data_IF_563076628436
#
_entry.id   IF_563076628436
#
_cell.length_a   1.000
_cell.length_b   1.000
_cell.length_c   1.000
_cell.angle_alpha   90.00
_cell.angle_beta   90.00
_cell.angle_gamma   90.00
#
_symmetry.space_group_name_H-M   'P 1'
#
loop_
_entity.id
_entity.type
_entity.pdbx_description
1 polymer ?
#
# COMPACT_ATOMS: atom_id res chain seq x y z
N UNK A 1 -35.36 -4.61 13.53
CA UNK A 1 -36.31 -3.46 12.15
C UNK A 1 -35.11 -2.89 12.13
N UNK A 2 -34.60 -2.72 11.23
CA UNK A 2 -34.09 -3.01 9.36
C UNK A 2 -32.71 -3.35 9.78
N UNK A 3 -31.91 -4.39 8.99
CA UNK A 3 -30.81 -4.89 8.52
C UNK A 3 -30.87 -3.50 7.06
N UNK A 4 -30.07 -2.98 7.27
CA UNK A 4 -29.90 -1.82 6.09
C UNK A 4 -28.39 -2.66 5.96
N UNK A 5 -27.98 -3.51 4.53
CA UNK A 5 -26.85 -3.77 3.78
C UNK A 5 -26.08 -2.58 3.06
N UNK A 6 -25.33 -1.21 4.09
CA UNK A 6 -24.95 -0.42 3.93
C UNK A 6 -23.75 -0.35 4.13
N UNK A 7 -22.25 -0.41 3.33
CA UNK A 7 -21.18 0.03 3.82
C UNK A 7 -20.98 1.08 4.66
N UNK A 8 -21.00 0.88 6.01
CA UNK A 8 -21.13 2.10 7.02
C UNK A 8 -20.22 3.20 6.63
N UNK A 9 -20.02 4.05 6.18
CA UNK A 9 -18.80 5.12 6.17
C UNK A 9 -18.56 5.46 7.81
N UNK A 10 -17.45 6.84 7.32
CA UNK A 10 -16.73 7.37 8.52
C UNK A 10 -17.96 7.37 9.53
N UNK A 11 -17.95 7.02 11.00
CA UNK A 11 -17.99 7.56 12.07
C UNK A 11 -17.69 8.26 13.18
N UNK A 12 -17.99 9.20 13.91
CA UNK A 12 -16.76 9.86 14.37
C UNK A 12 -18.40 10.55 15.46
N UNK A 13 -17.50 10.51 16.71
CA UNK A 13 -18.27 11.22 18.06
C UNK A 13 -16.94 11.77 18.88
N UNK A 14 -17.71 13.12 19.63
CA UNK A 14 -17.31 14.04 20.45
C UNK A 14 -17.86 14.16 21.76
N UNK A 15 -17.01 14.40 22.96
CA UNK A 15 -17.98 14.75 23.76
C UNK A 15 -16.45 16.26 24.56
N UNK A 16 -17.06 16.83 24.58
CA UNK A 16 -16.38 18.03 25.53
C UNK A 16 -17.55 18.57 26.87
N UNK A 17 -16.86 18.65 27.74
CA UNK A 17 -16.77 19.18 29.23
C UNK A 17 -16.14 20.39 29.55
N UNK A 18 -17.35 21.40 30.28
CA UNK A 18 -16.57 22.05 30.99
C UNK A 18 -16.02 21.71 32.46
N UNK A 19 -14.81 21.65 32.74
CA UNK A 19 -14.09 21.35 34.04
C UNK A 19 -14.63 22.70 35.07
N UNK A 20 -14.07 23.81 34.59
CA UNK A 20 -14.10 24.87 35.54
C UNK A 20 -14.17 26.46 35.02
N UNK A 21 -14.78 27.38 34.41
CA UNK A 21 -14.76 28.66 34.41
C UNK A 21 -15.65 29.70 34.97
N UNK A 22 -15.95 30.45 33.78
CA UNK A 22 -17.25 31.05 33.90
C UNK A 22 -17.15 31.57 32.62
N UNK A 23 -18.40 32.92 32.40
CA UNK A 23 -19.40 33.41 30.87
C UNK A 23 -17.92 33.41 29.78
N UNK A 24 -16.63 33.82 30.50
CA UNK A 24 -15.36 34.39 29.45
C UNK A 24 -14.65 33.56 29.43
N UNK A 25 -14.05 32.70 30.19
CA UNK A 25 -13.26 31.82 30.27
C UNK A 25 -13.79 30.39 30.57
N UNK A 26 -12.86 29.20 29.81
CA UNK A 26 -13.06 27.60 30.16
C UNK A 26 -12.46 26.79 30.03
N UNK A 27 -12.13 26.30 31.27
CA UNK A 27 -11.03 25.00 31.29
C UNK A 27 -11.57 23.67 30.08
N UNK A 28 -11.08 23.29 29.36
CA UNK A 28 -12.30 21.86 28.82
C UNK A 28 -11.65 21.23 28.40
N UNK A 29 -12.35 19.87 29.19
CA UNK A 29 -11.72 18.32 28.80
C UNK A 29 -12.69 17.54 27.59
N UNK A 30 -11.89 17.49 26.49
CA UNK A 30 -12.90 16.94 25.42
C UNK A 30 -12.05 14.92 24.90
N UNK A 31 -13.40 14.23 24.50
CA UNK A 31 -12.81 13.17 24.15
C UNK A 31 -13.78 12.71 22.96
N UNK A 32 -12.55 12.48 21.53
CA UNK A 32 -13.11 12.13 20.83
C UNK A 32 -12.75 10.86 20.03
N UNK A 33 -13.71 9.87 19.34
CA UNK A 33 -13.79 8.73 19.11
C UNK A 33 -13.91 8.73 17.20
N UNK A 34 -13.27 7.72 16.72
CA UNK A 34 -13.21 7.79 15.24
C UNK A 34 -13.47 5.94 15.00
N UNK A 35 -14.67 5.99 14.05
CA UNK A 35 -14.16 4.38 13.24
C UNK A 35 -14.61 4.18 11.97
N UNK A 36 -13.73 3.86 10.93
CA UNK A 36 -14.16 3.49 9.37
C UNK A 36 -14.62 2.22 8.88
N UNK A 37 -14.85 2.25 8.03
CA UNK A 37 -15.43 1.04 7.16
C UNK A 37 -14.00 -0.08 6.69
N UNK A 38 -12.83 1.10 6.82
CA UNK A 38 -11.43 0.06 6.78
C UNK A 38 -11.39 -0.52 7.83
N UNK A 39 -11.95 -0.75 8.87
CA UNK A 39 -11.87 -1.35 10.58
C UNK A 39 -10.92 -0.17 11.63
N UNK A 40 -10.51 0.68 10.94
CA UNK A 40 -9.15 1.57 11.20
C UNK A 40 -10.16 2.09 12.29
N UNK A 41 -9.42 2.30 13.43
CA UNK A 41 -10.30 3.85 14.42
C UNK A 41 -9.14 4.48 15.30
N UNK A 42 -9.29 5.24 15.99
CA UNK A 42 -8.99 6.34 16.71
C UNK A 42 -9.67 6.92 17.59
N UNK A 43 -8.75 7.01 19.17
CA UNK A 43 -9.32 7.73 20.30
C UNK A 43 -8.51 8.76 20.51
N UNK A 44 -9.14 9.41 21.19
CA UNK A 44 -8.29 10.71 21.30
C UNK A 44 -9.23 11.43 22.34
N UNK A 45 -8.00 11.92 23.31
CA UNK A 45 -8.41 12.60 24.87
C UNK A 45 -7.53 14.09 25.10
N UNK A 46 -7.78 14.87 25.28
CA UNK A 46 -7.48 16.01 25.26
C UNK A 46 -7.86 17.21 26.25
N UNK A 47 -7.26 17.99 26.31
CA UNK A 47 -7.45 19.42 27.27
C UNK A 47 -6.94 21.11 26.84
N UNK A 48 -8.17 21.53 27.07
CA UNK A 48 -8.19 23.40 26.11
C UNK A 48 -8.58 24.09 27.27
N UNK A 49 -8.21 25.23 26.41
CA UNK A 49 -8.70 26.54 27.16
C UNK A 49 -9.36 27.31 26.32
N UNK A 50 -10.26 27.89 26.63
CA UNK A 50 -10.83 29.32 25.94
C UNK A 50 -11.29 30.60 27.16
N UNK A 51 -11.02 31.50 26.16
CA UNK A 51 -11.12 32.92 26.63
C UNK A 51 -11.91 33.65 25.67
N UNK A 52 -13.10 34.29 26.10
CA UNK A 52 -13.93 35.37 24.92
C UNK A 52 -13.18 36.84 25.32
N UNK A 53 -12.65 37.33 23.91
CA UNK A 53 -11.78 38.75 23.93
C UNK A 53 -13.02 39.62 23.11
N UNK A 54 -13.55 40.54 24.35
CA UNK A 54 -14.04 41.95 24.22
C UNK A 54 -15.18 41.42 23.24
N UNK A 55 -16.17 40.37 23.61
CA UNK A 55 -17.50 39.67 23.06
C UNK A 55 -17.61 39.83 21.72
N UNK A 56 -16.45 39.40 21.12
CA UNK A 56 -16.28 39.19 19.76
C UNK A 56 -15.74 37.75 18.96
N UNK A 57 -14.28 38.13 19.99
CA UNK A 57 -13.79 36.38 20.10
C UNK A 57 -13.57 35.51 20.89
N UNK A 58 -13.58 34.33 20.43
CA UNK A 58 -12.95 32.53 21.59
C UNK A 58 -11.46 33.08 20.97
N UNK A 59 -10.64 33.24 21.50
CA UNK A 59 -9.20 32.85 21.66
C UNK A 59 -9.15 31.46 22.20
N UNK A 60 -8.46 30.34 21.50
CA UNK A 60 -8.30 29.23 22.59
C UNK A 60 -6.69 28.47 21.96
N UNK A 61 -6.31 27.42 22.88
CA UNK A 61 -5.37 26.50 22.82
C UNK A 61 -5.46 25.23 23.66
N UNK A 62 -5.47 23.95 23.19
CA UNK A 62 -5.57 22.96 23.13
C UNK A 62 -3.95 21.82 22.91
N UNK A 63 -4.21 21.08 24.00
CA UNK A 63 -3.61 19.55 23.26
C UNK A 63 -4.24 18.21 23.49
N UNK A 64 -4.20 17.68 22.40
CA UNK A 64 -4.25 15.83 22.60
C UNK A 64 -3.59 14.87 22.57
N UNK A 65 -3.76 13.69 23.21
CA UNK A 65 -3.20 12.55 23.13
C UNK A 65 -4.38 11.76 22.07
N UNK A 66 -3.36 11.15 21.06
CA UNK A 66 -4.18 10.34 20.03
C UNK A 66 -3.70 8.95 19.88
N UNK A 67 -4.44 7.94 19.57
CA UNK A 67 -4.15 6.49 19.54
C UNK A 67 -5.08 6.37 17.97
N UNK A 68 -3.92 6.16 17.23
CA UNK A 68 -4.29 5.07 15.64
C UNK A 68 -4.36 3.58 16.39
N UNK A 69 -5.51 3.54 15.70
CA UNK A 69 -5.50 1.85 15.68
C UNK A 69 -5.47 1.32 14.09
N UNK A 70 -4.65 1.09 13.67
CA UNK A 70 -4.49 0.59 12.47
C UNK A 70 -4.40 -0.75 12.03
N UNK A 71 -5.52 -1.13 11.18
CA UNK A 71 -5.50 -3.09 11.06
C UNK A 71 -4.88 -2.78 9.40
N UNK A 72 -4.22 -3.70 8.93
CA UNK A 72 -3.88 -3.89 7.70
C UNK A 72 -4.91 -5.23 7.40
N UNK A 73 -5.76 -5.03 6.65
CA UNK A 73 -6.67 -6.14 5.89
C UNK A 73 -5.70 -7.42 5.35
N UNK A 74 -4.31 -7.14 4.70
CA UNK A 74 -4.50 -8.26 4.21
C UNK A 74 -3.21 -9.49 4.57
N UNK A 75 -2.85 -8.63 6.25
CA UNK A 75 -1.93 -9.54 7.00
C UNK A 75 -2.68 -9.63 8.50
N UNK A 76 -4.00 -9.33 8.29
CA UNK A 76 -4.68 -8.85 9.69
C UNK A 76 -4.04 -8.54 11.20
N UNK A 77 -3.08 -7.84 10.75
CA UNK A 77 -1.75 -6.91 11.76
C UNK A 77 -3.07 -6.10 12.02
N UNK A 78 -2.47 -5.79 13.67
CA UNK A 78 -3.21 -4.73 14.54
C UNK A 78 -1.97 -4.01 14.93
N UNK A 79 -1.67 -2.29 14.74
CA UNK A 79 -0.83 -1.57 14.98
C UNK A 79 -1.12 -0.08 15.79
N UNK A 80 -0.58 0.45 16.50
CA UNK A 80 -0.67 1.65 17.26
C UNK A 80 0.22 2.56 16.96
N UNK A 81 -0.57 3.50 16.39
CA UNK A 81 0.43 4.78 16.69
C UNK A 81 0.04 6.34 17.63
N UNK A 82 0.85 6.62 18.48
CA UNK A 82 0.38 7.82 19.01
C UNK A 82 1.35 8.61 19.11
N UNK A 83 0.46 9.73 19.44
CA UNK A 83 0.04 11.29 18.73
C UNK A 83 0.36 12.14 19.63
N UNK A 84 0.89 13.45 20.34
CA UNK A 84 0.80 14.19 20.88
C UNK A 84 0.08 15.52 20.30
N UNK A 85 -1.03 16.25 19.48
CA UNK A 85 -1.40 16.94 18.81
C UNK A 85 -1.99 18.16 19.50
N UNK A 86 -0.95 19.48 19.50
CA UNK A 86 -1.32 20.91 20.21
C UNK A 86 -2.40 21.58 19.01
N UNK A 87 -2.75 22.30 18.93
CA UNK A 87 -3.44 23.27 18.29
C UNK A 87 -4.56 24.79 19.12
N UNK A 88 -4.12 25.94 18.14
CA UNK A 88 -4.97 26.77 18.73
C UNK A 88 -5.88 27.44 17.74
N UNK A 89 -7.09 28.01 18.46
CA UNK A 89 -8.24 28.51 17.52
C UNK A 89 -8.35 29.63 17.78
N UNK A 90 -9.06 30.63 16.70
CA UNK A 90 -9.98 31.96 17.24
C UNK A 90 -11.04 31.70 16.40
N UNK A 91 -12.22 31.57 17.08
CA UNK A 91 -13.71 31.77 16.97
C UNK A 91 -14.48 33.02 16.88
N UNK A 92 -15.12 33.90 15.71
CA UNK A 92 -16.07 34.66 15.43
C UNK A 92 -17.66 34.40 15.13
N UNK A 93 -18.06 35.89 15.23
CA UNK A 93 -19.20 35.86 14.71
C UNK A 93 -19.33 35.72 13.45
N UNK A 94 -18.44 35.83 12.47
CA UNK A 94 -18.22 36.08 10.93
C UNK A 94 -17.19 34.78 10.07
N UNK A 95 -15.78 34.60 11.25
CA UNK A 95 -14.85 33.82 10.78
C UNK A 95 -14.29 33.21 11.67
N UNK A 96 -13.76 31.90 11.44
CA UNK A 96 -12.88 31.03 12.55
C UNK A 96 -11.67 30.86 11.47
N UNK A 97 -10.84 30.84 12.48
CA UNK A 97 -9.26 29.83 12.14
C UNK A 97 -9.04 29.14 13.06
N UNK A 98 -8.40 27.82 12.50
CA UNK A 98 -7.79 26.95 13.28
C UNK A 98 -6.43 26.17 12.98
N UNK A 99 -5.88 26.10 14.00
CA UNK A 99 -4.06 25.05 13.41
C UNK A 99 -3.92 24.12 14.18
N UNK A 100 -3.47 23.26 13.78
CA UNK A 100 -2.99 22.06 14.61
C UNK A 100 -1.62 21.17 14.02
N UNK A 101 -0.92 20.89 14.92
CA UNK A 101 0.12 20.17 14.86
C UNK A 101 0.05 18.93 15.38
N UNK A 102 0.78 17.95 14.77
CA UNK A 102 0.57 16.52 15.11
C UNK A 102 1.71 15.72 15.36
N UNK A 103 2.65 15.17 16.60
CA UNK A 103 3.47 14.74 16.77
C UNK A 103 3.40 12.84 17.21
N UNK A 104 4.55 12.58 16.10
CA UNK A 104 4.43 10.99 16.71
C UNK A 104 5.19 11.07 17.80
N UNK A 105 4.33 10.05 18.55
CA UNK A 105 5.32 9.89 19.85
C UNK A 105 5.49 8.31 20.17
N UNK A 106 5.22 7.47 18.96
CA UNK A 106 5.48 6.00 19.17
C UNK A 106 6.13 5.91 17.91
N UNK A 107 6.70 4.33 17.54
CA UNK A 107 7.40 4.24 16.33
C UNK A 107 6.13 4.91 14.78
N UNK A 108 7.25 4.98 14.20
CA UNK A 108 6.40 5.70 12.64
C UNK A 108 6.59 5.14 11.73
N UNK A 109 7.11 3.90 11.81
CA UNK A 109 7.23 2.55 10.72
C UNK A 109 7.13 1.38 11.48
N UNK A 110 6.34 0.57 10.81
CA UNK A 110 6.02 -0.84 11.27
C UNK A 110 6.25 -2.04 10.32
N UNK A 111 6.85 -2.68 10.58
CA UNK A 111 6.50 -4.19 9.34
C UNK A 111 5.68 -5.11 9.52
N UNK A 112 4.77 -5.14 8.67
CA UNK A 112 3.62 -5.67 8.79
C UNK A 112 3.54 -7.27 8.69
N UNK A 113 4.55 -8.12 7.82
CA UNK A 113 4.54 -8.84 6.65
C UNK A 113 5.80 -8.89 5.82
N UNK A 114 5.98 -10.37 6.01
CA UNK A 114 7.19 -10.68 5.02
C UNK A 114 6.66 -11.22 3.65
N UNK A 115 6.41 -11.66 2.57
CA UNK A 115 6.66 -12.11 1.79
C UNK A 115 8.24 -12.64 0.80
N UNK A 116 7.93 -13.74 0.06
CA UNK A 116 9.33 -14.36 -1.19
C UNK A 116 8.21 -14.31 -2.35
N UNK A 117 9.50 -13.57 -2.98
CA UNK A 117 8.93 -13.25 -4.29
C UNK A 117 10.54 -13.71 -5.03
N UNK A 118 10.21 -15.17 -6.13
CA UNK A 118 11.63 -15.17 -7.26
C UNK A 118 11.73 -13.79 -8.31
N UNK A 119 12.76 -13.49 -8.32
CA UNK A 119 13.25 -12.00 -9.31
C UNK A 119 14.48 -12.91 -10.14
N UNK A 120 14.57 -12.14 -10.89
CA UNK A 120 15.70 -12.76 -12.21
C UNK A 120 16.80 -11.52 -12.18
N UNK A 121 17.80 -11.48 -12.06
CA UNK A 121 18.75 -10.56 -13.23
C UNK A 121 20.24 -11.15 -13.92
N UNK A 122 19.69 -10.80 -14.55
CA UNK A 122 21.01 -11.16 -15.80
C UNK A 122 20.66 -12.86 -15.74
N UNK A 123 21.35 -13.70 -15.61
CA UNK A 123 21.84 -14.93 -15.49
C UNK A 123 21.30 -15.33 -14.23
N UNK A 124 20.85 -14.77 -13.24
CA UNK A 124 20.84 -15.22 -12.12
C UNK A 124 18.93 -15.48 -11.30
N UNK A 125 18.57 -16.19 -10.28
CA UNK A 125 17.48 -16.48 -9.86
C UNK A 125 17.71 -15.44 -8.40
N UNK A 126 17.25 -15.40 -7.77
CA UNK A 126 17.05 -14.98 -6.41
C UNK A 126 15.58 -15.17 -5.53
N UNK A 127 15.89 -15.42 -4.64
CA UNK A 127 14.84 -15.53 -3.49
C UNK A 127 14.92 -13.71 -2.93
N UNK A 128 13.89 -13.17 -2.98
CA UNK A 128 14.24 -11.72 -2.78
C UNK A 128 12.66 -11.60 -1.39
N UNK A 129 13.04 -11.18 -0.30
CA UNK A 129 12.25 -10.77 0.37
C UNK A 129 11.65 -9.18 0.46
N UNK A 130 10.24 -9.13 0.36
CA UNK A 130 9.67 -7.79 0.12
C UNK A 130 8.78 -7.94 1.69
N UNK A 131 8.87 -6.34 2.19
CA UNK A 131 8.61 -6.43 3.78
C UNK A 131 7.59 -5.43 3.41
N UNK A 132 6.22 -5.43 3.93
CA UNK A 132 5.01 -4.71 3.87
C UNK A 132 5.24 -4.23 5.26
N UNK A 133 5.46 -2.27 4.31
CA UNK A 133 5.42 -1.33 6.22
C UNK A 133 4.43 -0.72 6.26
N UNK A 134 3.98 -0.12 7.53
CA UNK A 134 2.64 0.67 7.59
C UNK A 134 3.70 1.38 8.17
N UNK A 135 3.69 3.20 7.72
CA UNK A 135 3.79 4.44 7.96
C UNK A 135 3.51 5.60 8.48
N UNK A 136 3.25 5.79 9.26
CA UNK A 136 3.40 7.64 9.15
C UNK A 136 4.47 8.88 9.74
N UNK A 137 3.95 9.95 10.14
CA UNK A 137 4.92 10.72 10.76
C UNK A 137 4.14 11.79 11.28
N UNK A 138 4.84 13.29 11.17
CA UNK A 138 4.61 14.24 12.17
C UNK A 138 3.69 15.23 10.84
N UNK A 139 2.61 16.36 10.99
CA UNK A 139 2.30 17.16 10.27
C UNK A 139 1.58 18.08 10.99
N UNK A 140 0.99 19.26 10.07
CA UNK A 140 0.45 20.30 10.20
C UNK A 140 -0.74 20.27 9.81
N UNK A 141 -1.89 20.98 10.12
CA UNK A 141 -2.86 21.04 9.17
C UNK A 141 -3.70 22.77 9.62
N UNK A 142 -4.43 23.45 8.99
CA UNK A 142 -5.02 25.02 9.74
C UNK A 142 -6.43 25.11 8.21
N UNK A 143 -7.71 25.70 9.15
CA UNK A 143 -8.42 25.96 8.77
C UNK A 143 -9.22 27.02 8.41
N UNK A 144 -9.73 27.70 7.60
CA UNK A 144 -10.87 28.81 7.88
C UNK A 144 -11.84 29.15 7.40
N UNK A 145 -12.92 29.60 8.41
CA UNK A 145 -14.13 29.36 8.00
C UNK A 145 -14.61 30.74 8.64
N UNK A 146 -16.17 30.89 6.96
CA UNK A 146 -17.07 31.32 7.19
C UNK A 146 -18.29 31.29 7.91
N UNK A 147 -18.84 31.65 9.17
CA UNK A 147 -19.64 30.76 10.22
C UNK A 147 -20.96 31.78 9.27
N UNK A 148 -20.86 32.51 8.53
CA UNK A 148 -21.88 33.09 8.07
C UNK A 148 -21.48 33.22 6.46
N UNK A 149 -22.27 32.44 5.70
CA UNK A 149 -22.22 32.69 4.40
C UNK A 149 -23.03 34.06 3.77
N UNK A 150 -22.22 34.95 2.85
CA UNK A 150 -23.19 35.96 2.63
C UNK A 150 -24.58 35.10 1.52
N UNK A 151 -25.67 35.49 1.95
CA UNK A 151 -26.71 35.83 1.05
C UNK A 151 -27.56 33.97 1.25
N UNK A 152 -26.94 33.29 1.93
CA UNK A 152 -27.42 32.01 2.24
C UNK A 152 -27.53 31.76 4.15
N UNK A 153 -28.42 32.23 5.04
CA UNK A 153 -28.45 32.19 6.28
C UNK A 153 -28.24 30.65 6.38
N UNK A 154 -27.91 30.69 8.21
CA UNK A 154 -27.10 29.10 8.62
C UNK A 154 -26.33 28.32 7.44
N UNK A 155 -25.81 28.80 6.66
CA UNK A 155 -24.60 28.04 5.81
C UNK A 155 -23.48 28.35 6.74
N UNK A 156 -22.54 27.39 6.69
CA UNK A 156 -21.37 27.83 7.04
C UNK A 156 -20.19 26.78 6.39
N UNK A 157 -19.19 27.53 6.22
CA UNK A 157 -18.43 26.94 4.72
C UNK A 157 -17.03 27.22 5.39
N UNK A 158 -16.16 26.05 5.22
CA UNK A 158 -14.55 26.06 5.50
C UNK A 158 -13.69 25.67 4.48
N UNK A 159 -12.63 26.15 4.41
CA UNK A 159 -11.19 25.58 3.75
C UNK A 159 -9.99 25.68 4.48
N UNK A 160 -9.40 24.41 4.05
CA UNK A 160 -7.86 24.71 5.01
C UNK A 160 -7.22 23.42 4.17
N UNK A 161 -6.16 23.42 4.43
CA UNK A 161 -4.85 22.34 4.06
C UNK A 161 -4.42 21.70 5.01
N UNK A 162 -3.35 20.50 4.61
CA UNK A 162 -2.89 19.98 5.53
C UNK A 162 -1.29 19.26 4.56
N UNK A 163 -0.35 19.31 6.00
CA UNK A 163 0.73 18.40 5.24
C UNK A 163 1.33 17.59 6.25
N UNK A 164 1.72 16.61 5.67
CA UNK A 164 1.96 15.26 6.64
C UNK A 164 3.55 14.54 6.05
N UNK A 165 4.56 14.16 6.85
CA UNK A 165 6.12 13.76 6.28
C UNK A 165 6.04 12.60 7.07
N UNK A 166 5.20 10.95 6.08
CA UNK A 166 5.78 9.71 7.03
C UNK A 166 6.64 9.31 6.61
N UNK A 167 6.98 8.63 7.45
CA UNK A 167 8.57 8.16 7.41
C UNK A 167 9.10 7.27 6.20
N UNK A 168 9.97 7.29 5.63
CA UNK A 168 10.54 6.88 4.58
C UNK A 168 9.49 6.58 2.98
N UNK A 169 8.56 7.74 3.30
CA UNK A 169 7.68 7.83 2.61
C UNK A 169 7.02 9.21 1.80
N UNK A 170 6.77 9.56 0.49
CA UNK A 170 5.99 10.68 0.28
C UNK A 170 5.52 11.65 1.16
N UNK A 171 5.84 12.68 0.66
CA UNK A 171 4.97 13.62 1.84
C UNK A 171 3.56 13.55 1.51
N UNK A 172 2.84 13.91 2.07
CA UNK A 172 1.20 13.97 2.04
C UNK A 172 1.00 15.18 2.10
N UNK A 173 0.36 16.36 1.42
CA UNK A 173 0.10 17.57 1.33
C UNK A 173 -1.55 17.53 0.59
N UNK A 174 -2.46 18.21 0.79
CA UNK A 174 -3.87 18.16 0.47
C UNK A 174 -4.58 19.77 0.92
N UNK A 175 -5.51 19.77 0.56
CA UNK A 175 -6.38 20.59 0.38
C UNK A 175 -7.94 20.02 0.76
N UNK A 176 -8.91 20.17 1.76
CA UNK A 176 -9.97 20.53 2.93
C UNK A 176 -11.07 21.59 2.22
N UNK A 177 -12.30 21.45 1.35
CA UNK A 177 -13.58 22.22 1.82
C UNK A 177 -14.86 21.09 2.39
N UNK A 178 -15.47 21.85 3.33
CA UNK A 178 -16.32 21.79 4.06
C UNK A 178 -17.52 22.38 4.22
N UNK A 179 -18.94 22.46 3.90
CA UNK A 179 -20.16 22.82 4.31
C UNK A 179 -20.58 21.99 5.37
N UNK A 180 -21.36 22.65 6.12
CA UNK A 180 -22.50 22.43 7.68
C UNK A 180 -23.41 23.38 6.99
N UNK A 181 -24.31 22.54 7.00
CA UNK A 181 -25.78 23.22 7.59
C UNK A 181 -26.49 23.00 8.68
N UNK A 182 -26.59 23.39 9.70
CA UNK A 182 -27.34 23.34 10.73
C UNK A 182 -29.20 23.56 10.41
N UNK A 183 -29.88 22.50 10.39
CA UNK A 183 -31.34 21.95 9.77
C UNK A 183 -32.08 22.86 11.23
N UNK A 184 -31.51 22.41 12.47
CA UNK A 184 -32.08 22.86 13.95
C UNK A 184 -30.75 22.73 15.04
N UNK A 185 -31.49 23.03 16.09
CA UNK A 185 -30.26 22.87 16.96
C UNK A 185 -29.53 21.94 17.49
N UNK A 186 -29.83 20.89 17.01
CA UNK A 186 -29.85 19.58 17.22
C UNK A 186 -28.95 18.78 16.54
N UNK A 187 -29.38 19.45 14.81
CA UNK A 187 -29.18 18.41 13.67
C UNK A 187 -28.63 19.26 12.43
N UNK A 188 -27.37 18.67 11.89
CA UNK A 188 -26.89 19.79 10.83
C UNK A 188 -26.36 18.70 9.77
N UNK A 189 -26.79 18.78 8.53
CA UNK A 189 -26.15 18.18 7.16
C UNK A 189 -24.54 18.67 7.31
N UNK A 190 -23.64 17.95 6.81
CA UNK A 190 -22.07 18.40 6.46
C UNK A 190 -21.73 17.19 5.35
N UNK A 191 -21.19 18.12 4.32
CA UNK A 191 -20.42 17.97 3.46
C UNK A 191 -18.90 18.09 3.17
N UNK A 192 -18.00 17.26 2.63
CA UNK A 192 -16.50 17.52 3.00
C UNK A 192 -16.18 17.07 1.69
N UNK A 193 -14.98 17.42 0.74
CA UNK A 193 -14.47 17.56 -0.05
C UNK A 193 -12.80 17.44 0.32
N UNK A 194 -12.34 16.19 0.07
CA UNK A 194 -10.92 16.31 0.08
C UNK A 194 -10.05 15.65 -0.87
N UNK A 195 -8.73 16.84 -1.51
CA UNK A 195 -7.67 16.32 -2.24
C UNK A 195 -6.81 16.23 -1.45
N UNK A 196 -5.63 15.28 -1.49
CA UNK A 196 -4.29 14.70 -1.64
C UNK A 196 -3.74 14.37 -2.77
N UNK A 197 -2.25 14.14 -2.58
CA UNK A 197 -0.84 13.41 -3.65
C UNK A 197 -1.48 12.32 -3.55
N UNK A 198 -2.10 11.70 -2.32
CA UNK A 198 -1.88 10.27 -1.64
C UNK A 198 -2.99 8.99 -2.06
N UNK A 199 -4.31 9.66 -1.62
CA UNK A 199 -5.42 9.56 -1.83
C UNK A 199 -6.47 9.99 -3.26
N UNK A 200 -6.02 11.13 -3.44
CA UNK A 200 -6.60 12.11 -4.76
C UNK A 200 -7.99 12.82 -3.80
N UNK A 201 -8.93 12.37 -4.59
CA UNK A 201 -10.70 13.01 -3.98
C UNK A 201 -11.53 11.91 -3.20
N UNK A 202 -11.70 12.60 -2.16
CA UNK A 202 -12.36 11.59 -1.52
C UNK A 202 -13.83 13.12 -1.03
N UNK A 203 -15.04 12.03 -1.79
CA UNK A 203 -16.13 13.42 -1.02
C UNK A 203 -16.99 12.32 -0.05
N UNK A 204 -18.07 13.34 1.00
CA UNK A 204 -18.62 12.74 1.90
C UNK A 204 -19.19 13.87 2.40
N UNK A 205 -20.72 12.99 2.54
CA UNK A 205 -21.84 13.45 3.43
C UNK A 205 -22.34 13.17 4.67
N UNK A 206 -22.55 13.63 5.87
CA UNK A 206 -22.73 13.10 6.90
C UNK A 206 -23.82 14.00 7.19
N UNK A 207 -24.65 13.86 8.25
CA UNK A 207 -25.48 14.36 9.34
C UNK A 207 -24.51 14.00 10.69
N UNK A 208 -24.63 15.13 11.36
CA UNK A 208 -23.84 15.51 12.84
C UNK A 208 -25.10 15.89 13.81
N UNK A 209 -25.24 14.78 14.70
CA UNK A 209 -26.39 15.74 16.19
C UNK A 209 -25.08 15.72 17.08
N UNK A 210 -25.96 16.68 17.70
CA UNK A 210 -25.04 17.50 19.11
C UNK A 210 -26.30 17.64 19.90
N UNK A 211 -25.97 17.22 21.02
CA UNK A 211 -26.25 16.82 22.58
C UNK A 211 -25.85 18.06 23.39
N UNK A 212 -26.62 18.81 23.76
CA UNK A 212 -26.60 19.97 24.78
C UNK A 212 -27.36 21.25 23.32
N UNK A 213 -27.07 21.01 21.99
CA UNK A 213 -27.57 21.99 21.11
C UNK A 213 -26.24 22.25 20.81
N UNK A 214 -26.27 23.17 18.73
CA UNK A 214 -25.97 23.90 18.42
C UNK A 214 -26.16 25.06 18.08
N UNK A 215 -25.50 25.78 18.62
CA UNK A 215 -25.89 27.46 18.17
C UNK A 215 -26.68 27.39 16.50
N UNK A 216 -27.68 27.54 16.74
CA UNK A 216 -28.15 27.56 15.11
C UNK A 216 -28.17 29.12 14.23
N UNK A 217 -28.83 29.99 15.38
CA UNK A 217 -28.53 31.19 14.96
C UNK A 217 -27.29 31.98 15.94
N UNK A 218 -25.97 31.98 14.47
CA UNK A 218 -24.84 32.56 15.04
C UNK A 218 -25.10 34.45 14.94
N UNK A 219 -25.89 34.67 14.33
CA UNK A 219 -26.88 35.81 15.06
C UNK A 219 -26.39 36.65 15.65
N UNK A 220 -26.87 35.89 16.91
CA UNK A 220 -26.19 36.22 18.73
C UNK A 220 -25.98 37.17 18.76
N UNK A 221 -25.46 37.99 19.47
CA UNK A 221 -24.64 38.96 20.19
C UNK A 221 -23.61 38.28 21.53
N UNK A 222 -23.72 36.69 21.22
CA UNK A 222 -23.21 36.17 22.02
C UNK A 222 -22.25 35.27 22.10
N UNK A 223 -21.23 35.39 22.04
CA UNK A 223 -20.34 34.94 21.26
C UNK A 223 -19.84 33.77 22.59
N UNK A 224 -20.07 33.80 23.90
CA UNK A 224 -19.89 32.58 25.07
C UNK A 224 -20.51 31.69 24.59
N UNK A 225 -21.73 31.50 24.35
CA UNK A 225 -22.47 30.36 23.93
C UNK A 225 -21.65 29.29 22.66
N UNK A 226 -20.63 29.77 22.19
CA UNK A 226 -19.79 29.19 21.03
C UNK A 226 -18.48 28.27 22.17
N UNK A 227 -18.41 28.79 23.68
CA UNK A 227 -17.16 28.26 24.45
C UNK A 227 -17.19 26.29 23.99
N UNK A 228 -18.50 26.12 24.25
CA UNK A 228 -18.60 24.35 23.75
C UNK A 228 -18.43 23.90 22.57
N UNK A 229 -18.37 24.43 21.63
CA UNK A 229 -18.52 24.14 19.91
C UNK A 229 -17.33 23.52 19.73
N UNK A 230 -17.26 21.89 18.99
CA UNK A 230 -16.06 20.98 18.86
C UNK A 230 -14.91 21.79 18.63
N UNK A 231 -13.98 20.64 18.88
CA UNK A 231 -12.49 20.87 18.32
C UNK A 231 -12.82 20.27 17.29
N UNK A 232 -12.30 21.15 15.92
CA UNK A 232 -11.93 20.35 14.50
C UNK A 232 -10.89 20.41 14.27
N UNK A 233 -10.22 19.44 13.74
CA UNK A 233 -8.85 18.74 13.56
C UNK A 233 -8.83 17.68 12.52
N UNK A 234 -7.70 17.07 12.18
CA UNK A 234 -7.60 16.14 11.01
C UNK A 234 -8.14 15.97 9.87
N UNK A 235 -7.47 17.24 9.41
CA UNK A 235 -8.40 17.21 7.89
C UNK A 235 -7.82 16.32 6.42
N UNK A 236 -7.15 15.33 7.13
CA UNK A 236 -6.24 14.62 5.85
C UNK A 236 -6.96 13.39 6.02
N UNK A 237 -7.50 12.76 6.97
CA UNK A 237 -7.84 11.62 7.16
C UNK A 237 -9.36 11.27 7.25
N UNK A 238 -10.03 12.06 6.37
CA UNK A 238 -11.83 11.95 6.38
C UNK A 238 -12.08 10.63 5.84
N UNK A 239 -11.77 10.24 5.05
CA UNK A 239 -11.92 8.27 4.51
C UNK A 239 -11.69 7.18 5.01
N UNK A 240 -10.58 7.80 6.76
CA UNK A 240 -10.36 6.30 6.50
C UNK A 240 -10.67 6.47 8.69
N UNK A 241 -10.67 5.65 9.06
CA UNK A 241 -10.80 5.87 10.64
C UNK A 241 -9.45 5.75 11.53
N UNK A 242 -8.84 6.33 11.35
CA UNK A 242 -7.52 6.82 11.88
C UNK A 242 -7.61 8.49 12.05
N UNK A 243 -6.87 9.00 13.04
CA UNK A 243 -6.59 10.53 13.45
C UNK A 243 -5.82 10.89 12.53
N UNK A 244 -4.66 10.19 12.41
CA UNK A 244 -3.56 10.92 11.11
C UNK A 244 -3.30 9.60 10.35
N UNK A 245 -2.47 10.13 9.11
CA UNK A 245 -2.97 9.45 8.33
C UNK A 245 -1.53 8.33 8.28
N UNK A 246 -1.74 6.63 7.63
CA UNK A 246 -0.89 5.71 7.76
C UNK A 246 -0.96 5.31 6.43
N UNK A 247 0.23 5.34 5.93
CA UNK A 247 0.73 4.42 4.48
C UNK A 247 1.06 3.58 4.82
N UNK A 248 0.66 2.31 4.08
CA UNK A 248 0.86 1.21 3.46
C UNK A 248 1.73 0.85 1.98
N UNK A 249 3.44 0.90 2.53
CA UNK A 249 3.97 0.32 1.36
C UNK A 249 5.20 -0.80 1.72
N UNK A 250 5.55 -0.84 0.18
CA UNK A 250 6.30 -2.59 -0.11
C UNK A 250 8.23 -1.44 -0.07
N UNK A 251 8.32 -2.47 0.90
CA UNK A 251 9.96 -2.40 0.78
C UNK A 251 11.21 -3.51 0.13
N UNK A 252 11.63 -3.61 -0.69
CA UNK A 252 12.68 -4.90 -1.12
C UNK A 252 13.93 -5.34 -0.19
N UNK A 253 13.31 -6.02 0.58
CA UNK A 253 14.42 -6.85 2.14
C UNK A 253 15.69 -7.34 0.86
N UNK A 254 15.98 -8.42 1.73
CA UNK A 254 17.52 -8.75 1.29
C UNK A 254 16.90 -10.07 -0.07
N UNK A 255 17.98 -10.04 -0.85
CA UNK A 255 17.97 -10.96 -1.95
C UNK A 255 18.99 -12.28 -1.89
N UNK A 256 18.50 -13.63 -1.75
CA UNK A 256 19.48 -14.65 -1.84
C UNK A 256 20.03 -14.93 -2.79
N UNK A 257 21.27 -15.43 -3.37
CA UNK A 257 21.05 -16.19 -4.62
C UNK A 257 20.37 -17.34 -4.36
N UNK A 258 19.21 -18.18 -5.23
CA UNK A 258 19.28 -19.45 -5.58
C UNK A 258 19.77 -20.15 -6.52
N UNK A 259 19.71 -19.87 -8.13
CA UNK A 259 20.81 -20.26 -9.04
C UNK A 259 21.15 -19.43 -9.91
N UNK A 260 22.31 -19.51 -10.36
CA UNK A 260 23.15 -19.01 -11.46
C UNK A 260 23.07 -19.82 -12.66
N UNK A 261 23.93 -19.31 -13.67
CA UNK A 261 24.44 -19.18 -14.66
C UNK A 261 23.15 -19.93 -15.65
N UNK A 262 21.97 -19.37 -15.30
CA UNK A 262 20.90 -19.11 -16.07
C UNK A 262 20.66 -18.82 -17.67
N UNK A 263 20.62 -19.79 -18.88
CA UNK A 263 20.10 -18.97 -20.34
C UNK A 263 18.38 -19.01 -20.32
N UNK A 264 17.91 -18.12 -20.76
CA UNK A 264 16.69 -17.97 -20.86
C UNK A 264 16.60 -17.87 -22.27
N UNK A 265 15.64 -18.53 -22.51
CA UNK A 265 15.16 -19.13 -23.87
C UNK A 265 13.66 -18.89 -23.77
N UNK A 266 13.14 -17.83 -25.13
CA UNK A 266 11.76 -18.04 -25.54
C UNK A 266 11.47 -18.67 -26.79
N UNK A 267 9.66 -19.13 -26.99
CA UNK A 267 9.34 -19.73 -28.10
C UNK A 267 9.09 -18.50 -28.68
N UNK A 268 8.71 -17.23 -28.35
CA UNK A 268 8.31 -15.72 -29.44
C UNK A 268 8.91 -14.63 -29.07
N UNK A 269 9.64 -13.83 -30.00
CA UNK A 269 9.59 -12.54 -29.69
C UNK A 269 11.49 -12.61 -28.77
N UNK A 270 13.05 -13.61 -29.16
CA UNK A 270 13.42 -13.26 -28.77
C UNK A 270 14.80 -13.16 -29.49
N UNK A 271 16.18 -13.22 -28.48
CA UNK A 271 16.85 -12.48 -29.61
C UNK A 271 17.84 -13.23 -30.53
N UNK A 272 18.72 -13.34 -31.30
CA UNK A 272 19.74 -13.91 -32.17
C UNK A 272 20.86 -14.44 -31.17
N UNK A 273 20.98 -16.01 -30.36
CA UNK A 273 22.14 -15.90 -29.58
C UNK A 273 23.96 -15.79 -30.79
N UNK A 274 24.50 -14.66 -29.69
CA UNK A 274 25.54 -14.05 -30.44
C UNK A 274 26.57 -14.72 -29.31
N UNK A 275 27.72 -15.67 -29.47
CA UNK A 275 28.82 -15.94 -28.98
C UNK A 275 29.84 -14.74 -28.34
N UNK A 276 29.91 -13.93 -29.43
CA UNK A 276 30.84 -12.67 -28.75
C UNK A 276 30.25 -12.10 -28.02
N UNK A 277 28.83 -11.87 -27.21
CA UNK A 277 28.25 -11.25 -26.25
C UNK A 277 28.34 -11.89 -24.96
N UNK A 278 28.90 -12.98 -24.56
CA UNK A 278 29.70 -13.77 -23.82
C UNK A 278 28.21 -13.86 -22.42
N UNK A 279 27.94 -13.64 -21.81
CA UNK A 279 27.27 -13.11 -20.55
C UNK A 279 26.20 -12.15 -20.40
N UNK A 280 26.57 -11.41 -21.63
CA UNK A 280 25.04 -10.28 -21.90
C UNK A 280 24.21 -11.12 -22.84
N UNK A 281 23.88 -12.29 -23.34
CA UNK A 281 22.92 -12.63 -24.51
C UNK A 281 22.34 -14.16 -23.41
N UNK A 282 21.31 -14.26 -23.77
CA UNK A 282 20.01 -14.94 -23.20
C UNK A 282 19.82 -14.92 -21.95
N UNK A 283 19.86 -13.37 -21.07
CA UNK A 283 19.67 -13.33 -19.95
C UNK A 283 18.15 -12.99 -19.54
N UNK A 284 17.25 -12.93 -18.40
CA UNK A 284 16.39 -12.85 -18.43
C UNK A 284 15.78 -11.54 -18.87
N UNK A 285 16.21 -10.35 -19.04
CA UNK A 285 15.99 -9.34 -19.86
C UNK A 285 16.07 -9.13 -21.29
N UNK A 286 17.12 -10.36 -21.89
CA UNK A 286 17.01 -10.41 -22.99
C UNK A 286 17.31 -11.51 -23.60
N UNK A 287 16.03 -12.31 -23.14
CA UNK A 287 15.70 -14.45 -23.85
C UNK A 287 16.25 -14.04 -24.94
N UNK A 288 17.31 -15.50 -25.39
CA UNK A 288 17.36 -16.29 -26.35
C UNK A 288 16.10 -16.46 -27.36
N UNK A 289 15.95 -16.28 -28.61
CA UNK A 289 14.63 -17.04 -29.56
C UNK A 289 15.00 -18.52 -29.67
N UNK A 290 14.10 -19.28 -29.30
CA UNK A 290 14.08 -21.09 -29.33
C UNK A 290 14.29 -21.46 -30.80
N UNK A 291 14.48 -20.47 -31.82
CA UNK A 291 14.89 -20.77 -33.01
C UNK A 291 16.46 -20.82 -32.94
N UNK A 292 17.69 -20.15 -32.23
CA UNK A 292 19.24 -20.24 -31.96
C UNK A 292 19.13 -21.21 -30.88
N UNK A 293 18.40 -22.15 -30.33
CA UNK A 293 18.85 -22.87 -29.63
C UNK A 293 19.54 -24.39 -30.62
N UNK A 294 20.47 -24.42 -31.09
CA UNK A 294 21.58 -25.23 -32.19
C UNK A 294 22.56 -25.84 -31.48
N UNK A 295 23.26 -26.74 -31.56
CA UNK A 295 23.84 -27.42 -31.54
C UNK A 295 25.67 -26.14 -31.26
N UNK A 296 25.43 -25.57 -32.25
CA UNK A 296 26.66 -24.25 -31.68
C UNK A 296 26.46 -23.38 -30.90
N UNK A 297 24.92 -23.15 -30.64
CA UNK A 297 24.42 -22.43 -28.85
C UNK A 297 25.04 -23.14 -28.16
N UNK A 298 24.67 -24.48 -27.76
CA UNK A 298 24.84 -25.49 -26.62
C UNK A 298 26.18 -25.24 -26.76
N UNK A 299 26.97 -25.39 -27.42
CA UNK A 299 28.77 -25.76 -27.71
C UNK A 299 28.67 -24.57 -26.66
N UNK A 300 28.84 -23.57 -27.42
CA UNK A 300 29.08 -22.13 -26.96
C UNK A 300 28.74 -21.33 -25.67
N UNK A 301 27.55 -22.13 -25.17
CA UNK A 301 26.85 -22.02 -23.84
C UNK A 301 28.20 -22.83 -22.55
N UNK A 302 28.33 -24.06 -23.08
CA UNK A 302 29.04 -24.74 -22.20
C UNK A 302 30.59 -24.62 -22.21
N UNK A 303 31.07 -23.60 -22.97
CA UNK A 303 32.47 -22.97 -23.22
C UNK A 303 31.92 -21.55 -22.29
N UNK A 304 31.40 -20.99 -22.18
CA UNK A 304 31.49 -19.84 -21.64
C UNK A 304 31.26 -20.10 -20.25
N UNK A 305 30.39 -20.61 -19.46
CA UNK A 305 29.63 -21.30 -18.37
C UNK A 305 29.25 -22.27 -18.38
N UNK A 306 30.45 -22.97 -17.56
CA UNK A 306 30.21 -24.20 -17.09
C UNK A 306 28.55 -24.69 -16.27
N UNK A 307 27.76 -25.84 -16.11
CA UNK A 307 26.77 -26.57 -15.34
C UNK A 307 25.76 -25.33 -15.78
N UNK A 308 25.45 -24.68 -16.59
CA UNK A 308 24.94 -24.22 -17.30
C UNK A 308 23.32 -24.59 -17.67
N UNK A 309 22.09 -23.62 -16.82
CA UNK A 309 20.82 -24.04 -16.47
C UNK A 309 20.39 -23.19 -17.47
N UNK A 310 19.41 -24.18 -18.36
CA UNK A 310 18.74 -23.93 -20.11
C UNK A 310 17.34 -23.48 -19.63
N UNK A 311 17.00 -22.89 -19.22
CA UNK A 311 15.11 -22.25 -19.05
C UNK A 311 14.47 -21.83 -20.04
N UNK A 312 13.52 -22.78 -20.54
CA UNK A 312 12.51 -22.81 -21.48
C UNK A 312 11.43 -22.18 -21.61
N UNK A 313 10.74 -21.09 -21.83
CA UNK A 313 9.21 -20.58 -21.54
C UNK A 313 8.22 -21.74 -22.00
N UNK A 314 7.05 -21.97 -22.37
CA UNK A 314 6.01 -22.52 -23.01
C UNK A 314 6.22 -22.45 -24.64
N UNK A 315 6.15 -23.53 -25.20
CA UNK A 315 6.31 -23.22 -26.88
C UNK A 315 7.36 -24.54 -27.32
N UNK A 316 6.66 -24.12 -28.25
CA UNK A 316 7.57 -25.20 -29.69
C UNK A 316 9.25 -25.16 -29.81
N UNK A 317 9.91 -26.13 -29.71
CA UNK A 317 11.31 -26.02 -30.20
C UNK A 317 12.21 -26.88 -30.51
N UNK A 318 12.14 -26.22 -32.06
CA UNK A 318 12.96 -27.54 -33.06
C UNK A 318 14.45 -27.69 -32.81
N UNK A 319 14.79 -29.39 -32.27
CA UNK A 319 16.29 -29.37 -32.29
C UNK A 319 16.33 -29.52 -33.76
N UNK A 320 16.21 -29.85 -34.50
CA UNK A 320 16.29 -30.37 -36.07
C UNK A 320 17.61 -31.71 -36.00
N UNK A 321 16.95 -32.26 -35.50
CA UNK A 321 17.07 -33.75 -35.94
C UNK A 321 17.95 -34.14 -33.91
N UNK A 322 18.82 -33.98 -33.67
CA UNK A 322 19.54 -34.08 -32.56
C UNK A 322 20.59 -33.71 -32.01
N UNK A 323 20.44 -33.03 -30.40
CA UNK A 323 21.45 -32.05 -29.93
C UNK A 323 22.01 -32.71 -29.18
N UNK A 324 23.37 -32.37 -28.65
CA UNK A 324 24.04 -33.34 -27.47
C UNK A 324 24.37 -32.04 -26.76
N UNK A 325 23.98 -32.07 -25.33
CA UNK A 325 23.94 -31.40 -24.40
C UNK A 325 25.73 -31.88 -24.02
N UNK A 326 26.47 -30.52 -23.37
CA UNK A 326 27.75 -30.38 -22.38
C UNK A 326 27.50 -31.08 -21.27
N UNK A 327 28.64 -31.36 -20.85
CA UNK A 327 28.62 -32.43 -19.46
C UNK A 327 28.13 -31.23 -18.53
N UNK A 328 27.34 -31.46 -17.23
CA UNK A 328 26.45 -30.35 -16.55
C UNK A 328 25.67 -29.46 -16.95
N UNK A 329 25.14 -29.51 -17.87
CA UNK A 329 24.33 -28.64 -18.44
C UNK A 329 22.91 -29.19 -18.32
N UNK A 330 21.87 -28.18 -18.13
CA UNK A 330 20.59 -28.65 -17.57
C UNK A 330 19.78 -27.86 -17.77
N UNK A 331 18.51 -28.62 -18.83
CA UNK A 331 17.43 -28.31 -19.31
C UNK A 331 16.08 -28.01 -18.21
N UNK A 332 15.34 -26.96 -18.10
CA UNK A 332 14.16 -26.71 -17.72
C UNK A 332 12.93 -26.14 -18.28
N UNK A 333 11.91 -26.27 -17.89
CA UNK A 333 10.58 -25.67 -18.65
C UNK A 333 10.01 -25.36 -17.95
N UNK A 334 9.87 -23.89 -18.01
CA UNK A 334 9.25 -23.03 -16.71
C UNK A 334 7.95 -22.45 -17.40
N UNK A 335 7.20 -21.79 -16.67
CA UNK A 335 6.01 -21.17 -16.76
C UNK A 335 6.19 -19.88 -17.40
N UNK A 336 5.71 -19.14 -18.62
CA UNK A 336 5.98 -18.19 -19.40
C UNK A 336 6.97 -16.73 -18.16
N UNK A 337 6.48 -16.97 -17.38
CA UNK A 337 7.46 -15.82 -16.58
C UNK A 337 8.39 -16.23 -15.73
N UNK A 338 9.10 -17.44 -16.18
CA UNK A 338 9.92 -18.50 -15.62
C UNK A 338 9.96 -18.69 -14.06
N UNK A 339 9.20 -18.41 -13.38
CA UNK A 339 9.61 -17.94 -11.75
C UNK A 339 8.70 -19.79 -11.58
N UNK A 340 7.97 -21.20 -12.25
CA UNK A 340 7.98 -21.69 -11.68
C UNK A 340 8.34 -23.44 -12.50
N UNK A 341 8.20 -24.14 -12.49
CA UNK A 341 8.55 -25.41 -13.45
C UNK A 341 7.11 -25.27 -14.16
N UNK A 342 6.99 -25.92 -15.16
CA UNK A 342 6.02 -25.83 -16.16
C UNK A 342 5.38 -27.20 -16.14
N UNK A 343 3.75 -26.85 -16.14
CA UNK A 343 2.81 -28.01 -15.65
C UNK A 343 2.12 -29.05 -17.14
N UNK A 344 2.03 -29.64 -17.53
CA UNK A 344 0.54 -30.47 -18.23
C UNK A 344 1.26 -29.95 -19.43
N UNK A 345 0.55 -28.70 -20.51
CA UNK A 345 0.73 -28.63 -21.74
C UNK A 345 1.65 -27.37 -22.14
N UNK A 346 1.88 -27.02 -21.11
CA UNK A 346 2.80 -25.17 -20.80
C UNK A 346 4.33 -25.49 -20.54
N UNK A 347 4.13 -26.80 -20.46
CA UNK A 347 5.99 -27.65 -20.90
C UNK A 347 6.56 -27.14 -22.20
N UNK A 348 7.51 -26.75 -22.09
CA UNK A 348 8.66 -26.32 -23.35
C UNK A 348 8.30 -27.76 -24.16
N UNK A 349 7.70 -27.40 -25.58
CA UNK A 349 7.80 -28.59 -26.47
C UNK A 349 8.87 -29.20 -27.11
N UNK A 350 10.21 -29.93 -27.17
CA UNK A 350 11.12 -30.01 -27.70
C UNK A 350 10.66 -31.19 -28.77
N UNK A 351 10.97 -30.60 -30.43
CA UNK A 351 10.82 -31.51 -31.53
C UNK A 351 12.16 -32.31 -32.18
N UNK A 352 12.74 -33.31 -31.68
CA UNK A 352 13.92 -33.83 -32.41
C UNK A 352 14.61 -35.01 -31.20
N UNK A 353 15.64 -34.55 -30.94
CA UNK A 353 15.79 -35.96 -29.87
C UNK A 353 17.18 -34.97 -29.14
N UNK A 354 17.54 -35.00 -27.40
CA UNK A 354 18.61 -34.88 -26.88
C UNK A 354 19.90 -35.94 -26.75
N UNK A 355 20.59 -36.04 -26.90
CA UNK A 355 22.21 -36.68 -26.23
C UNK A 355 22.81 -36.14 -25.22
N UNK A 356 22.14 -36.77 -23.71
CA UNK A 356 22.89 -36.31 -22.62
C UNK A 356 24.18 -36.66 -22.05
N UNK A 357 25.05 -35.98 -21.79
CA UNK A 357 26.32 -36.76 -21.38
C UNK A 357 26.19 -36.83 -19.60
N UNK A 358 27.05 -37.27 -18.75
CA UNK A 358 27.15 -37.25 -17.59
C UNK A 358 26.55 -35.86 -16.40
N UNK A 359 25.58 -36.16 -15.78
CA UNK A 359 25.19 -35.08 -14.87
C UNK A 359 24.76 -34.04 -15.24
N UNK A 360 23.73 -34.30 -16.80
CA UNK A 360 22.56 -33.46 -17.87
C UNK A 360 21.47 -33.76 -16.50
N UNK A 361 20.73 -32.87 -16.09
CA UNK A 361 19.28 -32.79 -15.88
C UNK A 361 18.49 -32.33 -17.09
N UNK A 362 16.94 -32.85 -17.04
CA UNK A 362 15.81 -32.62 -18.13
C UNK A 362 14.83 -32.61 -16.76
N UNK A 363 13.87 -31.29 -16.74
CA UNK A 363 13.09 -30.80 -15.94
C UNK A 363 11.45 -30.34 -16.49
N UNK A 364 10.50 -30.78 -16.46
CA UNK A 364 9.15 -30.21 -16.49
C UNK A 364 9.42 -29.44 -18.72
N UNK A 365 10.01 -30.45 -19.10
CA UNK A 365 9.75 -30.83 -20.43
C UNK A 365 8.96 -31.80 -21.28
N UNK A 366 8.88 -31.50 -22.79
CA UNK A 366 7.75 -32.44 -23.65
C UNK A 366 9.24 -32.17 -24.70
N UNK A 367 9.04 -33.79 -24.64
CA UNK A 367 10.38 -34.75 -25.91
C UNK A 367 8.76 -34.87 -27.17
N UNK A 368 9.16 -34.54 -28.48
CA UNK A 368 8.48 -35.40 -29.37
C UNK A 368 9.39 -35.82 -30.01
N UNK A 369 9.62 -36.73 -30.41
CA UNK A 369 9.87 -37.29 -31.44
C UNK A 369 10.01 -37.04 -33.04
N UNK A 370 10.42 -37.26 -34.20
CA UNK A 370 10.15 -36.33 -35.72
C UNK A 370 10.66 -37.72 -36.42
N UNK A 371 10.85 -38.70 -36.21
CA UNK A 371 11.24 -39.67 -36.58
C UNK A 371 12.65 -39.86 -37.59
N UNK A 372 13.92 -38.62 -37.03
CA UNK A 372 14.98 -38.73 -37.23
C UNK A 372 16.21 -39.32 -36.59
N UNK A 373 15.99 -39.63 -35.22
CA UNK A 373 16.80 -39.96 -34.15
C UNK A 373 17.73 -41.59 -34.66
N UNK A 374 18.64 -41.45 -34.37
CA UNK A 374 19.85 -43.00 -34.28
C UNK A 374 19.83 -43.35 -32.91
N UNK A 375 18.44 -44.44 -32.71
CA UNK A 375 18.55 -45.42 -31.91
C UNK A 375 19.63 -45.90 -31.28
N UNK A 376 20.17 -45.52 -29.63
CA UNK A 376 20.74 -45.48 -28.33
C UNK A 376 20.62 -44.51 -27.50
N UNK A 377 19.40 -44.66 -26.47
CA UNK A 377 20.00 -45.62 -25.18
C UNK A 377 18.74 -45.60 -24.18
N UNK A 378 18.83 -45.99 -23.21
CA UNK A 378 17.77 -46.28 -22.12
C UNK A 378 17.28 -45.26 -21.21
N UNK A 379 16.05 -45.05 -21.26
CA UNK A 379 15.65 -43.83 -20.29
C UNK A 379 15.69 -44.48 -18.95
N UNK A 380 16.16 -43.97 -17.82
CA UNK A 380 16.72 -44.11 -16.64
C UNK A 380 15.79 -43.07 -15.52
N UNK A 381 14.41 -43.48 -15.69
CA UNK A 381 13.47 -42.51 -14.73
C UNK A 381 14.16 -42.46 -13.51
N UNK A 382 15.11 -41.26 -13.30
CA UNK A 382 15.72 -41.44 -11.42
C UNK A 382 14.38 -40.84 -10.77
N UNK A 383 13.46 -41.66 -10.11
CA UNK A 383 12.40 -40.74 -9.36
C UNK A 383 13.55 -40.52 -8.11
N UNK A 384 13.67 -38.98 -8.11
CA UNK A 384 14.14 -38.32 -6.95
C UNK A 384 12.51 -38.33 -6.02
N UNK A 385 13.23 -39.30 -4.90
CA UNK A 385 11.96 -38.85 -3.67
C UNK A 385 11.45 -37.60 -3.30
N UNK A 386 10.18 -37.17 -3.23
CA UNK A 386 9.95 -36.36 -3.25
C UNK A 386 9.58 -36.05 -2.08
N UNK A 387 10.26 -35.38 -0.87
CA UNK A 387 10.29 -35.35 0.74
C UNK A 387 9.10 -34.64 0.82
N UNK A 388 8.46 -35.94 1.80
CA UNK A 388 6.90 -35.43 1.95
C UNK A 388 7.19 -34.30 3.24
N UNK A 389 7.15 -33.49 3.47
CA UNK A 389 7.11 -32.63 4.97
C UNK A 389 5.52 -33.04 5.05
N UNK A 390 5.12 -33.48 6.21
CA UNK A 390 4.43 -33.87 6.92
C UNK A 390 4.00 -32.55 8.07
N UNK A 391 3.22 -31.33 7.99
CA UNK A 391 2.83 -30.71 8.75
C UNK A 391 1.73 -31.42 10.10
N UNK A 392 1.57 -31.39 10.94
CA UNK A 392 0.81 -31.35 11.94
C UNK A 392 0.04 -30.05 12.41
#
# INVERSE_FOLDING_TARGET
>A
MAAAGGTLGIANGDLMLPLFGNNDNAFLLDGQAKYGNDTNSAISGGLGFRHVYHDARILGGYLYVDRNRFVNEGDLTTENFWFVSPGIESMGNLMDLRINGYIPVSSQQENVGTSQAITFSGHSEFDTTINNLNSTGPGIDGEIGLVKVPHIPHLRAYVGGYHFEPKDQDNITGASGRVEFPLNHYVALTAVDTYDNNVHNTFQVGIRLTLGGMNDDVSGKDIQRRIVDPINRNLSTQYTGTAQPVIVSQSTGNSRLLMDNIYFFTSNDGTAFNAAQGTNNCTFEHPCSGTSFTQSTVNSIGTITNNANLFFNPGGYSLNGQLSLVEGQSIFGRSFDYTQPAVGTERAMFIGSFLPHDNNTFDSIRLVNDGNQQFGFLLILTFKILRLTMYK
#
